data_IF_417385828915
#
_entry.id   IF_417385828915
#
_cell.length_a   1.000
_cell.length_b   1.000
_cell.length_c   1.000
_cell.angle_alpha   90.00
_cell.angle_beta   90.00
_cell.angle_gamma   90.00
#
_symmetry.space_group_name_H-M   'P 1'
#
loop_
_entity.id
_entity.type
_entity.pdbx_description
1 polymer ?
#
# COMPACT_ATOMS: atom_id res chain seq x y z
N UNK A 1 8.39 -9.31 -21.83
CA UNK A 1 9.46 -9.54 -20.97
C UNK A 1 9.65 -8.76 -19.92
N UNK A 2 10.19 -7.74 -20.00
CA UNK A 2 10.51 -6.81 -18.94
C UNK A 2 9.41 -6.35 -18.08
N UNK A 3 8.20 -6.23 -18.66
CA UNK A 3 7.11 -6.04 -17.62
C UNK A 3 6.70 -7.42 -16.49
N UNK A 4 6.80 -8.94 -16.92
CA UNK A 4 6.96 -9.75 -15.95
C UNK A 4 7.78 -9.91 -15.03
N UNK A 5 9.27 -9.73 -15.39
CA UNK A 5 10.39 -9.66 -14.80
C UNK A 5 10.39 -8.50 -13.46
N UNK A 6 9.97 -7.28 -14.00
CA UNK A 6 9.43 -6.30 -13.10
C UNK A 6 8.50 -6.51 -11.89
N UNK A 7 7.77 -7.57 -12.30
CA UNK A 7 6.32 -7.70 -11.54
C UNK A 7 6.89 -8.77 -10.50
N UNK A 8 7.68 -9.94 -10.51
CA UNK A 8 8.14 -10.72 -9.64
C UNK A 8 9.13 -10.41 -8.49
N UNK A 9 9.77 -9.60 -9.48
CA UNK A 9 11.10 -8.71 -8.87
C UNK A 9 10.57 -8.19 -7.75
N UNK A 10 9.60 -7.12 -8.04
CA UNK A 10 8.48 -6.30 -7.01
C UNK A 10 7.68 -6.82 -5.99
N UNK A 11 7.19 -7.85 -6.40
CA UNK A 11 6.44 -9.20 -5.34
C UNK A 11 7.46 -9.82 -4.58
N UNK A 12 8.78 -10.31 -4.83
CA UNK A 12 9.47 -10.59 -4.25
C UNK A 12 10.64 -9.46 -3.40
N UNK A 13 10.76 -8.73 -3.26
CA UNK A 13 11.15 -6.93 -2.69
C UNK A 13 10.02 -6.94 -1.91
N UNK A 14 8.79 -7.03 -2.09
CA UNK A 14 7.93 -6.87 -0.86
C UNK A 14 8.09 -8.01 0.19
N UNK A 15 7.94 -8.96 -0.22
CA UNK A 15 8.00 -10.12 0.60
C UNK A 15 9.27 -10.16 1.68
N UNK A 16 10.69 -9.71 0.88
CA UNK A 16 11.87 -9.20 1.58
C UNK A 16 11.63 -8.69 2.22
N UNK A 17 11.03 -7.19 2.38
CA UNK A 17 10.76 -6.04 3.07
C UNK A 17 10.18 -6.26 4.26
N UNK A 18 8.89 -7.04 4.66
CA UNK A 18 7.87 -8.10 5.19
C UNK A 18 8.88 -8.90 6.14
N UNK A 19 9.58 -9.73 5.53
CA UNK A 19 10.50 -10.56 6.65
C UNK A 19 11.67 -9.94 6.88
N UNK A 20 11.99 -8.60 6.65
CA UNK A 20 13.35 -8.45 7.06
C UNK A 20 12.26 -7.13 8.13
N UNK A 21 11.17 -6.60 7.82
CA UNK A 21 10.65 -5.92 8.84
C UNK A 21 10.55 -7.01 10.23
N UNK A 22 10.00 -8.02 10.41
CA UNK A 22 9.55 -9.14 11.33
C UNK A 22 10.64 -9.45 12.12
N UNK A 23 12.12 -9.83 11.21
CA UNK A 23 13.20 -9.92 11.42
C UNK A 23 14.05 -8.93 12.82
N UNK A 24 13.98 -7.34 12.04
CA UNK A 24 14.42 -6.44 13.10
C UNK A 24 13.33 -5.76 14.02
N UNK A 25 12.24 -5.50 13.18
CA UNK A 25 11.09 -5.24 14.55
C UNK A 25 10.37 -5.78 15.20
N UNK A 26 9.91 -6.95 14.80
CA UNK A 26 9.30 -7.77 15.69
C UNK A 26 10.42 -9.07 16.21
N UNK A 27 11.19 -9.29 16.28
CA UNK A 27 12.34 -10.55 16.57
C UNK A 27 12.10 -11.35 16.76
N UNK A 28 11.14 -11.59 15.39
CA UNK A 28 10.58 -12.87 15.15
C UNK A 28 11.60 -13.39 13.79
N UNK A 29 12.46 -14.10 14.29
CA UNK A 29 13.50 -14.28 13.30
C UNK A 29 13.14 -15.31 12.59
N UNK A 30 12.99 -16.64 13.16
CA UNK A 30 12.46 -17.70 12.24
C UNK A 30 11.58 -17.08 11.05
N UNK A 31 10.57 -16.77 11.13
CA UNK A 31 9.60 -16.59 9.57
C UNK A 31 9.94 -15.34 9.35
N UNK A 32 10.78 -13.99 9.94
CA UNK A 32 11.34 -13.28 9.35
C UNK A 32 12.34 -13.77 7.91
N UNK A 33 13.44 -14.55 8.61
CA UNK A 33 14.54 -14.87 7.87
C UNK A 33 13.86 -15.36 6.89
N UNK A 34 12.85 -16.17 6.92
CA UNK A 34 12.15 -17.41 5.76
C UNK A 34 11.53 -16.65 5.03
N UNK A 35 11.17 -15.41 5.34
CA UNK A 35 10.18 -14.35 4.46
C UNK A 35 11.19 -13.61 3.72
N UNK A 36 12.31 -13.22 4.17
CA UNK A 36 13.33 -12.13 3.54
C UNK A 36 14.58 -12.93 2.68
N UNK A 37 14.88 -14.43 3.00
CA UNK A 37 15.62 -15.59 1.70
C UNK A 37 14.55 -15.78 0.75
N UNK A 38 13.16 -16.16 1.34
CA UNK A 38 12.60 -16.27 0.33
C UNK A 38 11.93 -15.56 -0.76
N UNK A 39 11.96 -14.02 -0.39
CA UNK A 39 11.43 -13.51 -1.37
C UNK A 39 12.49 -13.29 -2.28
N UNK A 40 13.83 -12.80 -1.75
CA UNK A 40 15.01 -12.93 -2.51
C UNK A 40 15.25 -13.71 -3.68
N UNK A 41 15.18 -15.15 -3.11
CA UNK A 41 15.20 -16.48 -4.03
C UNK A 41 14.06 -16.49 -5.23
N UNK A 42 12.73 -15.96 -4.92
CA UNK A 42 11.76 -16.18 -5.17
C UNK A 42 11.57 -15.17 -6.45
N UNK A 43 12.52 -13.82 -6.11
CA UNK A 43 13.04 -12.90 -6.99
C UNK A 43 13.97 -13.37 -8.51
N UNK A 44 15.19 -14.08 -7.62
CA UNK A 44 15.92 -14.59 -8.00
C UNK A 44 15.63 -15.90 -9.57
N UNK A 45 14.90 -16.56 -9.51
CA UNK A 45 14.70 -17.77 -9.78
C UNK A 45 13.70 -17.63 -10.36
N UNK A 46 12.45 -16.52 -10.41
CA UNK A 46 11.71 -16.37 -11.36
C UNK A 46 11.81 -15.45 -12.44
N UNK A 47 12.90 -14.75 -11.88
CA UNK A 47 13.72 -14.02 -13.07
C UNK A 47 14.25 -14.36 -14.05
N UNK A 48 14.99 -15.50 -13.71
CA UNK A 48 16.58 -16.35 -14.13
C UNK A 48 15.15 -16.85 -15.30
N UNK A 49 14.24 -17.67 -14.88
CA UNK A 49 13.15 -18.61 -15.69
C UNK A 49 12.72 -17.75 -16.73
N UNK A 50 12.43 -15.99 -16.73
CA UNK A 50 11.46 -15.57 -17.52
C UNK A 50 13.02 -15.56 -18.43
N UNK A 51 14.10 -14.73 -17.63
CA UNK A 51 14.82 -15.04 -19.14
C UNK A 51 15.61 -16.00 -19.94
N UNK A 52 15.53 -17.24 -19.41
CA UNK A 52 15.58 -18.26 -20.51
C UNK A 52 14.84 -18.70 -21.19
N UNK A 53 13.33 -17.84 -21.37
CA UNK A 53 11.95 -17.97 -22.29
C UNK A 53 11.17 -18.85 -21.48
N UNK A 54 11.00 -19.43 -20.26
CA UNK A 54 9.82 -19.86 -19.02
C UNK A 54 8.87 -19.01 -19.09
N UNK A 55 7.67 -19.70 -19.47
CA UNK A 55 6.33 -18.33 -19.55
C UNK A 55 5.68 -18.64 -18.28
N UNK A 56 6.60 -17.70 -17.50
CA UNK A 56 5.65 -18.66 -16.09
C UNK A 56 4.38 -17.29 -15.86
N UNK A 57 3.24 -18.25 -14.74
CA UNK A 57 2.09 -17.48 -15.25
C UNK A 57 2.56 -16.00 -14.32
N UNK A 58 1.96 -15.18 -14.28
CA UNK A 58 1.50 -14.24 -13.89
C UNK A 58 0.67 -14.52 -11.90
N UNK A 59 1.49 -14.72 -11.28
CA UNK A 59 1.09 -14.61 -9.81
C UNK A 59 -0.47 -13.90 -9.71
N UNK A 60 -1.98 -14.63 -9.14
CA UNK A 60 -2.98 -14.75 -9.17
C UNK A 60 -2.77 -12.84 -8.50
N UNK A 61 -3.47 -12.12 -9.43
CA UNK A 61 -3.85 -10.53 -8.93
C UNK A 61 -3.50 -9.64 -10.37
N UNK A 62 -3.18 -9.89 -11.42
CA UNK A 62 -2.87 -9.08 -12.18
C UNK A 62 -3.62 -8.43 -13.32
N UNK A 63 -5.76 -8.86 -13.17
CA UNK A 63 -6.33 -8.44 -13.80
C UNK A 63 -6.74 -7.33 -12.46
N UNK A 64 -5.91 -7.54 -11.38
CA UNK A 64 -6.13 -5.67 -10.68
C UNK A 64 -4.93 -4.78 -11.61
N UNK A 65 -5.15 -3.69 -12.32
CA UNK A 65 -4.91 -3.16 -13.10
C UNK A 65 -4.75 -1.87 -11.92
N UNK A 66 -4.22 -0.74 -12.31
CA UNK A 66 -4.06 0.75 -11.83
C UNK A 66 -5.03 0.77 -10.60
N UNK A 67 -6.06 0.42 -10.94
CA UNK A 67 -7.49 0.53 -10.15
C UNK A 67 -7.51 -0.28 -8.47
N UNK A 68 -6.74 -1.58 -8.55
CA UNK A 68 -6.14 -1.95 -6.78
C UNK A 68 -5.90 -0.76 -5.87
N UNK A 69 -4.41 -0.70 -6.84
CA UNK A 69 -3.84 0.40 -6.04
C UNK A 69 -4.29 1.65 -5.64
N UNK A 70 -4.96 2.34 -6.70
CA UNK A 70 -5.79 3.26 -7.04
C UNK A 70 -6.79 3.39 -5.71
N UNK A 71 -7.45 2.31 -5.69
CA UNK A 71 -8.74 2.15 -4.50
C UNK A 71 -8.74 2.16 -3.36
N UNK A 72 -7.09 1.56 -2.95
CA UNK A 72 -6.17 1.83 -2.15
C UNK A 72 -6.05 3.15 -1.49
N UNK A 73 -5.44 3.78 -2.48
CA UNK A 73 -5.37 5.08 -2.27
C UNK A 73 -6.33 5.95 -1.54
N UNK A 74 -7.47 5.67 -3.10
CA UNK A 74 -8.85 6.77 -2.26
C UNK A 74 -9.34 6.25 -1.00
N UNK A 75 -9.59 4.41 -0.54
CA UNK A 75 -9.78 4.54 0.20
C UNK A 75 -8.90 5.03 1.47
N UNK A 76 -7.49 5.06 1.81
CA UNK A 76 -6.50 5.99 2.57
C UNK A 76 -7.10 7.32 2.53
N UNK A 77 -7.41 8.22 1.69
CA UNK A 77 -7.51 9.50 1.11
C UNK A 77 -8.84 9.62 1.78
N UNK A 78 -10.09 9.09 1.97
CA UNK A 78 -11.21 8.82 1.91
C UNK A 78 -11.44 9.11 4.27
N UNK A 79 -10.51 7.93 4.41
CA UNK A 79 -10.02 7.67 6.00
C UNK A 79 -9.50 9.23 6.64
N UNK A 80 -8.95 9.31 6.45
CA UNK A 80 -7.99 10.55 6.15
C UNK A 80 -9.04 12.09 6.86
N UNK A 81 -9.30 12.15 5.59
CA UNK A 81 -10.54 13.41 5.17
C UNK A 81 -11.62 13.39 6.05
N UNK A 82 -11.81 12.24 6.02
CA UNK A 82 -13.38 12.16 7.57
C UNK A 82 -12.32 12.45 8.95
N UNK A 83 -11.35 11.53 8.93
CA UNK A 83 -10.88 12.38 10.41
C UNK A 83 -10.64 13.44 10.65
N UNK A 84 -9.80 14.15 9.38
CA UNK A 84 -9.76 15.47 9.62
C UNK A 84 -10.75 16.26 9.56
N UNK A 85 -12.18 15.84 9.39
CA UNK A 85 -13.69 16.48 9.40
C UNK A 85 -13.91 16.03 11.01
N UNK A 86 -14.07 15.07 11.19
CA UNK A 86 -14.43 14.68 12.64
C UNK A 86 -13.56 15.77 13.78
N UNK A 87 -12.35 15.84 13.45
CA UNK A 87 -11.61 17.08 14.53
C UNK A 87 -11.67 18.19 14.20
N UNK A 88 -12.21 18.97 12.96
CA UNK A 88 -13.04 20.22 12.89
C UNK A 88 -14.03 20.14 13.10
N UNK A 89 -15.07 19.20 13.12
CA UNK A 89 -16.27 19.34 14.17
C UNK A 89 -16.55 19.29 15.71
N UNK A 90 -15.06 18.66 16.15
CA UNK A 90 -14.74 18.85 17.89
C UNK A 90 -14.21 20.14 18.22
N UNK A 91 -13.43 20.79 17.36
CA UNK A 91 -12.99 22.43 17.75
C UNK A 91 -14.27 23.31 17.18
N UNK A 92 -14.78 22.77 16.63
CA UNK A 92 -16.39 23.80 16.19
C UNK A 92 -17.47 23.52 17.95
N UNK A 93 -17.30 22.34 18.27
CA UNK A 93 -17.97 22.31 19.40
C UNK A 93 -17.63 22.55 20.78
N UNK A 94 -16.41 22.85 20.78
CA UNK A 94 -15.32 23.36 21.77
C UNK A 94 -15.33 24.98 21.70
N UNK A 95 -16.07 25.88 20.52
CA UNK A 95 -15.78 26.84 20.20
C UNK A 95 -14.71 27.39 20.24
N UNK A 96 -13.83 27.03 19.63
CA UNK A 96 -12.53 27.42 19.14
C UNK A 96 -12.99 27.65 17.66
N UNK A 97 -13.74 27.12 17.35
CA UNK A 97 -14.07 27.64 15.59
C UNK A 97 -15.74 28.24 15.55
N UNK A 98 -15.78 29.47 14.92
CA UNK A 98 -16.79 29.55 14.18
C UNK A 98 -17.49 28.75 12.99
N UNK A 99 -18.89 28.42 13.49
CA UNK A 99 -19.80 27.97 12.58
C UNK A 99 -19.41 27.96 10.69
N UNK A 100 -19.42 29.76 10.82
CA UNK A 100 -19.13 29.72 9.24
C UNK A 100 -17.39 29.87 8.80
N UNK A 101 -16.71 29.20 9.61
CA UNK A 101 -15.13 28.65 9.66
C UNK A 101 -14.98 27.48 9.41
N UNK A 102 -16.17 26.71 9.67
CA UNK A 102 -16.39 25.11 9.86
C UNK A 102 -17.42 24.51 8.56
N UNK A 103 -18.11 25.34 7.97
CA UNK A 103 -18.66 25.53 7.14
C UNK A 103 -18.16 25.65 5.36
N UNK A 104 -17.03 26.45 5.77
CA UNK A 104 -15.97 26.95 4.50
C UNK A 104 -15.09 25.78 4.57
N UNK A 105 -14.15 24.85 5.56
CA UNK A 105 -13.42 23.84 5.25
C UNK A 105 -14.16 22.93 5.76
N UNK A 106 -15.43 22.62 5.45
CA UNK A 106 -16.15 21.46 5.51
C UNK A 106 -16.59 21.49 4.21
N UNK A 107 -16.87 22.17 3.11
CA UNK A 107 -17.21 22.15 1.64
C UNK A 107 -15.81 22.10 0.74
N UNK A 108 -14.64 22.58 1.59
CA UNK A 108 -13.23 22.76 0.71
C UNK A 108 -13.10 20.81 1.05
N UNK A 109 -13.28 20.10 2.11
CA UNK A 109 -13.07 18.96 2.16
C UNK A 109 -13.63 17.81 1.62
N UNK A 110 -14.94 18.10 1.65
CA UNK A 110 -16.13 17.20 0.91
C UNK A 110 -15.55 17.12 -0.32
N UNK A 111 -15.44 18.23 -0.94
CA UNK A 111 -15.11 18.51 -2.29
C UNK A 111 -13.86 17.37 -3.15
N UNK A 112 -12.74 17.00 -2.00
CA UNK A 112 -11.84 15.75 -2.10
C UNK A 112 -12.17 14.35 -1.69
N UNK A 113 -13.85 14.46 -0.98
CA UNK A 113 -14.05 13.02 -0.93
C UNK A 113 -14.84 12.52 -1.68
N UNK A 114 -15.67 13.63 -2.60
CA UNK A 114 -16.39 13.19 -3.96
C UNK A 114 -15.54 12.96 -5.18
#
# INVERSE_FOLDING_TARGET
>A
MFKKILFHALVGGAIFVVGASLHDFADIRGPGNFLAYGGMVYAGVTTLLILVGVNLPSPIGIHSGPSFLGKVTKDISQKRAREELLEYKKLLDEGVLTQEEFDAKAAELKKKIL
#
